data_IF_829306851232
#
_entry.id   IF_829306851232
#
_cell.length_a   1.000
_cell.length_b   1.000
_cell.length_c   1.000
_cell.angle_alpha   90.00
_cell.angle_beta   90.00
_cell.angle_gamma   90.00
#
_symmetry.space_group_name_H-M   'P 1'
#
loop_
_entity.id
_entity.type
_entity.pdbx_description
1 polymer ?
#
# COMPACT_ATOMS: atom_id res chain seq x y z
N UNK A 1 -36.45 -10.90 -28.34
CA UNK A 1 -35.62 -10.78 -27.36
C UNK A 1 -34.82 -9.24 -27.57
N UNK A 2 -34.04 -8.58 -26.97
CA UNK A 2 -33.84 -6.91 -26.97
C UNK A 2 -32.46 -6.92 -26.62
N UNK A 3 -31.64 -6.85 -27.51
CA UNK A 3 -30.36 -5.96 -26.70
C UNK A 3 -30.11 -5.49 -25.10
N UNK A 4 -29.37 -5.75 -24.14
CA UNK A 4 -29.64 -5.33 -23.05
C UNK A 4 -28.14 -5.14 -22.23
N UNK A 5 -28.23 -4.87 -21.23
CA UNK A 5 -27.43 -4.82 -20.49
C UNK A 5 -28.15 -6.06 -18.41
N UNK A 6 -27.08 -6.25 -17.98
CA UNK A 6 -27.74 -6.41 -16.88
C UNK A 6 -27.28 -5.66 -15.30
N UNK A 7 -27.56 -5.09 -14.56
CA UNK A 7 -27.75 -4.70 -13.04
C UNK A 7 -27.83 -5.42 -12.32
N UNK A 8 -26.82 -5.44 -11.27
CA UNK A 8 -26.81 -6.47 -10.43
C UNK A 8 -27.05 -5.76 -8.98
N UNK A 9 -27.25 -6.33 -8.31
CA UNK A 9 -27.98 -5.93 -6.96
C UNK A 9 -27.80 -6.89 -5.92
N UNK A 10 -26.37 -6.87 -4.87
CA UNK A 10 -26.57 -7.81 -3.83
C UNK A 10 -26.82 -7.15 -2.44
N UNK A 11 -28.37 -7.41 -1.89
CA UNK A 11 -28.37 -6.93 -0.63
C UNK A 11 -27.52 -7.00 0.65
N UNK A 12 -27.74 -5.69 1.12
CA UNK A 12 -27.25 -5.99 2.75
C UNK A 12 -27.73 -6.73 3.53
N UNK A 13 -27.40 -7.41 4.40
CA UNK A 13 -27.97 -7.73 5.46
C UNK A 13 -29.00 -6.69 6.14
N UNK A 14 -30.15 -7.24 6.88
CA UNK A 14 -30.94 -6.23 7.46
C UNK A 14 -30.17 -5.69 8.82
N UNK A 15 -30.15 -4.96 9.21
CA UNK A 15 -29.67 -3.60 10.79
C UNK A 15 -28.27 -3.30 10.28
N UNK A 16 -27.32 -3.77 9.11
CA UNK A 16 -26.30 -3.37 8.05
C UNK A 16 -26.13 -1.75 7.78
N UNK A 17 -24.95 -1.16 8.05
CA UNK A 17 -25.19 -0.06 7.50
C UNK A 17 -23.98 0.59 5.89
N UNK A 18 -23.66 -0.62 5.54
CA UNK A 18 -23.13 -0.90 4.42
C UNK A 18 -24.22 -1.11 3.44
N UNK A 19 -24.13 -0.15 2.64
CA UNK A 19 -25.49 -0.08 0.96
C UNK A 19 -25.15 -1.22 0.78
N UNK A 20 -26.25 -1.82 0.18
CA UNK A 20 -26.46 -2.43 -1.60
C UNK A 20 -25.30 -2.82 -2.42
N UNK A 21 -24.66 -3.73 -2.31
CA UNK A 21 -23.72 -3.59 -3.49
C UNK A 21 -24.50 -4.04 -4.93
N UNK A 22 -24.30 -2.69 -5.68
CA UNK A 22 -25.08 -2.15 -7.00
C UNK A 22 -24.13 -2.61 -8.27
N UNK A 23 -24.06 -3.29 -9.83
CA UNK A 23 -23.39 -2.80 -10.28
C UNK A 23 -24.04 -2.95 -11.99
N UNK A 24 -23.80 -2.25 -13.06
CA UNK A 24 -23.95 -2.44 -13.92
C UNK A 24 -23.19 -2.92 -15.08
N UNK A 25 -23.12 -4.12 -15.13
CA UNK A 25 -21.93 -4.73 -16.04
C UNK A 25 -22.05 -3.46 -17.57
N UNK A 26 -20.92 -3.41 -18.27
CA UNK A 26 -20.74 -2.49 -19.04
C UNK A 26 -21.41 -3.99 -20.64
N UNK A 27 -21.02 -4.57 -20.49
CA UNK A 27 -21.47 -6.28 -21.98
C UNK A 27 -22.74 -6.00 -22.07
N UNK A 28 -23.27 -6.20 -23.61
CA UNK A 28 -24.08 -5.64 -24.08
C UNK A 28 -24.93 -7.19 -24.89
N UNK A 29 -25.64 -8.01 -24.56
CA UNK A 29 -26.04 -9.02 -24.93
C UNK A 29 -27.63 -9.80 -24.59
N UNK A 30 -27.68 -10.83 -25.26
CA UNK A 30 -28.83 -11.51 -25.25
C UNK A 30 -28.87 -12.48 -24.18
N UNK A 31 -27.55 -12.99 -23.71
CA UNK A 31 -27.16 -13.68 -22.83
C UNK A 31 -26.01 -13.67 -22.02
N UNK A 32 -25.66 -13.47 -21.61
CA UNK A 32 -24.74 -12.64 -20.63
C UNK A 32 -24.47 -13.53 -18.92
N UNK A 33 -22.45 -13.93 -19.23
CA UNK A 33 -22.31 -14.53 -17.58
C UNK A 33 -21.89 -13.62 -17.19
N UNK A 34 -22.11 -13.21 -15.83
CA UNK A 34 -21.86 -12.21 -15.09
C UNK A 34 -20.70 -12.40 -13.84
N UNK A 35 -20.30 -11.75 -13.49
CA UNK A 35 -19.71 -12.57 -11.92
C UNK A 35 -21.04 -12.05 -11.11
N UNK A 36 -20.87 -12.44 -9.88
CA UNK A 36 -21.75 -12.19 -8.81
C UNK A 36 -20.97 -12.09 -7.38
N UNK A 37 -20.16 -10.94 -7.14
CA UNK A 37 -18.88 -10.46 -6.13
C UNK A 37 -20.18 -9.81 -4.79
N UNK A 38 -19.71 -9.56 -3.84
CA UNK A 38 -20.30 -8.98 -2.69
C UNK A 38 -20.59 -9.88 -1.73
N UNK A 39 -21.10 -11.07 -1.72
CA UNK A 39 -21.52 -12.39 -1.10
C UNK A 39 -21.22 -12.37 0.17
N UNK A 40 -22.09 -12.13 1.23
CA UNK A 40 -21.46 -12.39 2.78
C UNK A 40 -21.68 -13.82 2.80
N UNK A 41 -20.67 -14.50 3.92
CA UNK A 41 -20.23 -15.32 4.29
C UNK A 41 -21.25 -16.18 4.83
N UNK A 42 -21.37 -17.33 5.07
CA UNK A 42 -22.41 -18.22 5.80
C UNK A 42 -23.91 -17.65 5.84
N UNK A 43 -24.62 -16.98 4.97
CA UNK A 43 -25.75 -16.41 4.41
C UNK A 43 -26.39 -16.80 3.33
N UNK A 44 -27.63 -16.36 3.50
CA UNK A 44 -28.87 -16.54 2.47
C UNK A 44 -29.00 -15.38 1.97
N UNK A 45 -27.97 -15.07 0.56
CA UNK A 45 -28.02 -13.70 0.47
C UNK A 45 -29.20 -13.52 -0.59
N UNK A 46 -29.90 -12.59 -0.92
CA UNK A 46 -30.43 -11.79 -1.76
C UNK A 46 -30.03 -10.69 -2.66
N UNK A 47 -30.42 -11.40 -3.90
CA UNK A 47 -29.67 -10.98 -5.01
C UNK A 47 -30.91 -10.40 -6.18
N UNK A 48 -30.82 -9.19 -6.67
CA UNK A 48 -31.74 -8.69 -7.73
C UNK A 48 -30.91 -8.44 -9.29
N UNK A 49 -31.37 -8.91 -10.37
CA UNK A 49 -30.83 -8.90 -11.53
C UNK A 49 -31.80 -7.98 -12.31
N UNK A 50 -31.47 -6.69 -12.98
CA UNK A 50 -32.14 -6.33 -13.69
C UNK A 50 -32.03 -6.40 -14.65
N UNK A 51 -32.41 -6.60 -16.53
CA UNK A 51 -32.52 -6.27 -17.50
C UNK A 51 -32.79 -5.11 -18.40
N UNK A 52 -32.24 -4.36 -18.78
CA UNK A 52 -32.68 -3.20 -19.13
C UNK A 52 -31.92 -2.49 -21.12
N UNK A 53 -32.93 -2.35 -21.57
CA UNK A 53 -32.41 -2.45 -22.67
C UNK A 53 -31.30 -1.08 -23.03
N UNK A 54 -31.08 -0.36 -24.23
CA UNK A 54 -29.68 -0.13 -24.09
C UNK A 54 -30.67 1.65 -23.69
N UNK A 55 -31.82 1.89 -24.11
CA UNK A 55 -32.37 3.16 -23.75
C UNK A 55 -32.34 3.09 -22.12
N UNK A 56 -32.48 1.93 -21.21
CA UNK A 56 -31.83 2.31 -19.80
C UNK A 56 -33.73 1.49 -19.68
N UNK A 57 -34.60 0.97 -20.40
CA UNK A 57 -35.64 0.50 -19.71
C UNK A 57 -35.69 -0.58 -18.98
N UNK A 58 -36.20 -0.62 -18.27
CA UNK A 58 -35.87 -2.33 -17.46
C UNK A 58 -36.99 -3.63 -18.27
N UNK A 59 -36.38 -4.54 -18.93
CA UNK A 59 -37.50 -5.42 -19.89
C UNK A 59 -37.84 -6.55 -18.87
N UNK A 60 -36.53 -6.93 -17.90
CA UNK A 60 -36.82 -8.15 -17.05
C UNK A 60 -36.17 -7.85 -15.76
N UNK A 61 -37.04 -8.16 -14.52
CA UNK A 61 -36.31 -8.62 -13.43
C UNK A 61 -36.38 -10.27 -12.48
N UNK A 62 -35.18 -10.36 -12.14
CA UNK A 62 -35.25 -11.63 -11.12
C UNK A 62 -34.64 -11.22 -9.89
N UNK A 63 -35.36 -12.09 -8.84
CA UNK A 63 -34.98 -11.89 -7.40
C UNK A 63 -34.40 -13.59 -7.19
N UNK A 64 -33.03 -13.68 -6.65
CA UNK A 64 -32.90 -14.44 -6.04
C UNK A 64 -32.08 -14.84 -5.13
N UNK A 65 -32.01 -16.00 -4.18
CA UNK A 65 -31.18 -16.79 -3.30
C UNK A 65 -30.39 -17.19 -3.58
N UNK A 66 -29.23 -16.99 -2.52
CA UNK A 66 -28.13 -17.82 -3.00
C UNK A 66 -27.05 -18.00 -1.34
N UNK A 67 -27.17 -19.40 -0.73
CA UNK A 67 -27.06 -19.76 0.60
C UNK A 67 -25.14 -19.82 0.32
N UNK A 68 -24.65 -19.31 1.09
CA UNK A 68 -23.33 -18.88 0.57
C UNK A 68 -22.93 -20.25 2.11
N UNK A 69 -21.76 -20.90 1.81
CA UNK A 69 -20.51 -21.69 3.08
C UNK A 69 -19.79 -20.59 3.94
N UNK A 70 -19.53 -20.87 5.06
CA UNK A 70 -18.44 -20.13 5.68
C UNK A 70 -17.39 -20.21 5.26
N UNK A 71 -16.61 -19.08 5.48
CA UNK A 71 -15.13 -18.77 5.34
C UNK A 71 -14.24 -19.43 6.01
N UNK A 72 -13.67 -20.38 5.89
CA UNK A 72 -12.53 -21.30 6.29
C UNK A 72 -10.91 -21.44 6.16
N UNK A 73 -10.20 -20.21 6.83
CA UNK A 73 -8.78 -19.81 6.12
C UNK A 73 -7.91 -19.94 7.82
N UNK A 74 -6.96 -20.03 7.79
CA UNK A 74 -6.19 -19.69 9.08
C UNK A 74 -5.72 -18.84 8.73
N UNK A 75 -5.37 -18.25 7.37
CA UNK A 75 -5.54 -16.70 7.07
C UNK A 75 -5.84 -15.38 7.36
N UNK A 76 -7.24 -15.48 7.34
CA UNK A 76 -7.86 -14.56 8.03
C UNK A 76 -7.90 -14.06 9.31
N UNK A 77 -8.31 -13.08 9.42
CA UNK A 77 -8.55 -12.65 10.69
C UNK A 77 -8.76 -13.44 12.23
N UNK A 78 -8.51 -13.65 13.24
CA UNK A 78 -9.15 -14.59 13.66
C UNK A 78 -10.55 -13.76 14.90
N UNK A 79 -10.21 -12.48 14.73
CA UNK A 79 -11.40 -11.60 14.87
C UNK A 79 -11.34 -10.25 13.89
N UNK A 80 -12.60 -9.86 13.46
CA UNK A 80 -12.66 -8.40 12.66
C UNK A 80 -13.44 -7.01 13.69
N UNK A 81 -13.13 -6.33 14.02
CA UNK A 81 -13.87 -5.56 14.68
C UNK A 81 -13.93 -4.27 14.07
N UNK A 82 -15.37 -3.94 14.12
CA UNK A 82 -15.27 -2.36 13.76
C UNK A 82 -15.52 -1.32 15.12
N UNK A 83 -14.42 -0.63 15.50
CA UNK A 83 -13.80 -0.02 16.98
C UNK A 83 -15.09 1.40 16.54
N UNK A 84 -14.83 1.97 15.27
CA UNK A 84 -15.52 2.94 14.93
C UNK A 84 -15.91 3.49 13.81
N UNK A 85 -17.12 3.60 13.51
CA UNK A 85 -17.77 4.10 12.46
C UNK A 85 -18.87 5.11 12.35
N UNK A 86 -18.54 6.14 11.71
CA UNK A 86 -19.38 7.99 11.13
C UNK A 86 -19.80 7.27 9.92
N UNK A 87 -20.70 6.90 9.30
CA UNK A 87 -21.22 5.91 8.23
C UNK A 87 -21.32 7.53 7.16
N UNK A 88 -21.44 8.77 7.65
CA UNK A 88 -21.83 9.85 6.53
C UNK A 88 -20.55 10.66 6.71
N UNK A 89 -19.36 10.46 7.39
CA UNK A 89 -18.11 11.17 7.50
C UNK A 89 -17.09 10.37 6.10
N UNK A 90 -17.24 8.84 6.38
CA UNK A 90 -16.07 7.95 6.21
C UNK A 90 -16.26 7.86 4.45
N UNK A 91 -14.91 7.78 3.84
CA UNK A 91 -15.35 7.19 2.52
C UNK A 91 -15.71 6.20 1.75
N UNK A 92 -16.88 6.33 1.58
CA UNK A 92 -17.49 4.88 0.71
C UNK A 92 -16.74 3.88 0.05
N UNK A 93 -17.58 2.70 0.20
CA UNK A 93 -16.69 1.32 -0.27
C UNK A 93 -15.66 0.45 0.58
N UNK A 94 -15.15 -0.36 -0.02
CA UNK A 94 -14.28 -1.92 1.03
C UNK A 94 -13.02 -1.68 1.35
N UNK A 95 -12.64 -2.26 2.26
CA UNK A 95 -11.48 -1.82 2.52
C UNK A 95 -10.60 -3.31 2.00
N UNK A 96 -9.68 -3.14 0.67
CA UNK A 96 -9.36 -4.00 0.21
C UNK A 96 -7.45 -4.95 1.14
N UNK A 97 -7.55 -5.26 1.88
CA UNK A 97 -6.47 -6.07 2.83
C UNK A 97 -5.76 -6.69 1.83
N UNK A 98 -4.42 -6.74 1.70
CA UNK A 98 -3.39 -7.30 1.28
C UNK A 98 -2.46 -8.36 1.98
N UNK A 99 -3.07 -9.17 2.40
CA UNK A 99 -2.72 -9.91 3.66
C UNK A 99 -1.64 -11.23 2.74
N UNK A 100 -0.08 -10.65 3.32
CA UNK A 100 0.63 -11.53 2.37
C UNK A 100 1.08 -13.05 3.04
N UNK A 101 1.63 -14.02 2.43
CA UNK A 101 2.39 -14.86 2.85
C UNK A 101 3.56 -14.53 4.23
N UNK A 102 3.85 -15.54 5.34
CA UNK A 102 4.79 -15.02 6.18
C UNK A 102 6.04 -16.00 5.93
N UNK A 103 5.93 -16.74 5.19
CA UNK A 103 7.14 -17.54 4.74
C UNK A 103 6.67 -17.96 3.75
N UNK A 104 8.03 -18.99 3.06
CA UNK A 104 7.80 -19.77 1.73
C UNK A 104 6.64 -20.76 1.76
N UNK A 105 6.42 -20.94 3.16
CA UNK A 105 5.00 -22.51 2.73
C UNK A 105 3.48 -21.74 2.86
N UNK A 106 3.86 -20.60 3.12
CA UNK A 106 2.27 -19.74 3.40
C UNK A 106 2.14 -18.84 2.00
N UNK A 107 0.85 -18.72 1.84
CA UNK A 107 0.03 -18.01 0.91
C UNK A 107 -0.74 -16.96 1.00
N UNK A 108 -0.44 -15.62 0.12
CA UNK A 108 -1.30 -14.74 0.64
C UNK A 108 -2.75 -15.03 0.00
N UNK A 109 -3.75 -14.48 1.00
CA UNK A 109 -5.17 -14.00 0.75
C UNK A 109 -5.56 -12.54 0.79
N UNK A 110 -5.97 -12.06 -0.68
CA UNK A 110 -6.40 -10.65 -0.60
C UNK A 110 -7.32 -11.05 -0.16
N UNK A 111 -8.38 -9.87 0.58
CA UNK A 111 -9.61 -10.24 0.96
C UNK A 111 -10.34 -9.10 0.78
N UNK A 112 -11.91 -8.36 0.30
CA UNK A 112 -12.19 -7.16 0.84
C UNK A 112 -13.31 -7.06 2.62
N UNK A 113 -13.31 -6.37 3.21
CA UNK A 113 -14.19 -5.84 4.20
C UNK A 113 -14.78 -4.87 3.80
N UNK A 114 -16.18 -4.81 4.05
CA UNK A 114 -17.20 -3.99 4.11
C UNK A 114 -17.07 -2.59 5.85
N UNK A 115 -17.59 -1.91 5.59
CA UNK A 115 -17.66 -1.15 6.85
C UNK A 115 -18.72 -1.41 7.99
N UNK A 116 -19.42 -2.85 7.85
CA UNK A 116 -19.80 -3.29 8.90
C UNK A 116 -18.92 -4.37 9.59
N UNK A 117 -17.72 -4.46 8.83
CA UNK A 117 -16.47 -5.52 9.20
C UNK A 117 -17.43 -7.01 8.74
N UNK A 118 -17.84 -6.96 7.63
CA UNK A 118 -18.30 -8.62 6.79
C UNK A 118 -17.31 -8.54 6.16
N UNK A 119 -16.33 -9.59 5.40
CA UNK A 119 -15.15 -10.19 4.21
C UNK A 119 -16.71 -10.49 2.98
N UNK A 120 -16.52 -9.68 2.17
CA UNK A 120 -17.18 -9.19 1.11
C UNK A 120 -17.03 -9.90 -0.16
N UNK A 121 -15.41 -10.22 -0.10
CA UNK A 121 -14.93 -10.42 -1.28
C UNK A 121 -13.29 -10.99 -0.87
N UNK A 122 -12.83 -12.24 -1.36
CA UNK A 122 -11.66 -13.20 -1.40
C UNK A 122 -11.37 -13.96 -2.68
N UNK A 123 -9.66 -13.54 -2.93
CA UNK A 123 -9.34 -14.48 -3.52
C UNK A 123 -8.66 -15.68 -2.51
N UNK A 124 -9.27 -17.04 -2.99
CA UNK A 124 -8.59 -17.80 -1.62
C UNK A 124 -7.28 -18.72 -2.71
N UNK A 125 -6.47 -18.70 -2.50
CA UNK A 125 -5.09 -19.15 -3.21
C UNK A 125 -4.43 -20.32 -2.95
N UNK A 126 -5.12 -20.16 -1.22
CA UNK A 126 -4.71 -21.52 -0.89
C UNK A 126 -4.63 -23.06 -1.38
N UNK A 127 -5.91 -22.89 -2.31
CA UNK A 127 -6.56 -24.17 -2.58
C UNK A 127 -5.81 -24.02 -4.48
N UNK A 128 -5.44 -23.28 -4.93
CA UNK A 128 -4.45 -23.56 -6.27
C UNK A 128 -3.04 -23.44 -6.30
N UNK A 129 -2.88 -24.52 -6.99
CA UNK A 129 -1.35 -24.88 -7.47
C UNK A 129 -0.91 -23.67 -8.23
N UNK A 130 -1.32 -23.04 -8.91
CA UNK A 130 -1.13 -21.95 -9.89
C UNK A 130 -0.73 -21.05 -9.01
N UNK A 131 -1.32 -20.52 -8.28
CA UNK A 131 -1.10 -19.21 -7.25
C UNK A 131 -0.58 -19.39 -5.80
N UNK A 132 -0.45 -20.33 -5.20
CA UNK A 132 0.23 -20.95 -4.19
C UNK A 132 1.36 -19.69 -3.98
N UNK A 133 1.98 -19.29 -3.03
CA UNK A 133 2.80 -18.25 -2.57
C UNK A 133 2.45 -16.94 -3.37
N UNK A 134 1.93 -16.67 -4.31
CA UNK A 134 1.58 -15.54 -4.63
C UNK A 134 1.35 -14.31 -3.59
N UNK A 135 2.27 -12.81 -3.57
CA UNK A 135 1.62 -12.01 -3.23
C UNK A 135 3.01 -11.49 -1.66
N UNK A 136 3.96 -13.11 -1.34
CA UNK A 136 4.63 -13.30 -0.20
C UNK A 136 5.76 -11.89 -0.37
N UNK A 137 5.61 -11.03 0.59
CA UNK A 137 7.00 -9.68 0.49
C UNK A 137 6.35 -8.79 -0.62
N UNK A 138 5.53 -8.69 -1.79
CA UNK A 138 5.00 -7.84 -2.73
C UNK A 138 3.83 -7.36 -2.70
N UNK A 139 3.85 -6.46 -3.32
CA UNK A 139 2.26 -5.75 -3.17
C UNK A 139 0.98 -6.16 -4.29
N UNK A 140 0.09 -5.83 -3.93
CA UNK A 140 -0.91 -6.14 -4.65
C UNK A 140 -1.87 -5.08 -5.12
N UNK A 141 -2.26 -4.55 -6.88
CA UNK A 141 -2.99 -3.25 -6.96
C UNK A 141 -3.97 -4.00 -7.78
N UNK A 142 -5.33 -3.13 -7.39
CA UNK A 142 -6.13 -3.22 -9.10
C UNK A 142 -5.51 -2.26 -10.13
N UNK A 143 -5.85 -2.86 -11.34
CA UNK A 143 -5.09 -2.11 -12.32
C UNK A 143 -6.21 -0.94 -12.44
N UNK A 144 -6.16 -0.60 -13.64
CA UNK A 144 -7.43 0.68 -14.58
C UNK A 144 -8.18 -0.24 -15.19
N UNK A 145 -8.08 -1.74 -16.21
CA UNK A 145 -8.91 -2.32 -16.36
C UNK A 145 -9.72 -2.90 -15.55
N UNK A 146 -9.38 -3.07 -14.03
CA UNK A 146 -10.12 -3.73 -13.16
C UNK A 146 -9.69 -5.27 -12.64
N UNK A 147 -8.80 -5.57 -13.68
CA UNK A 147 -8.11 -6.87 -12.70
C UNK A 147 -7.29 -6.42 -11.98
N UNK A 148 -6.26 -7.65 -11.00
CA UNK A 148 -5.75 -7.67 -9.93
C UNK A 148 -3.80 -7.71 -10.48
N UNK A 149 -3.14 -7.01 -9.89
CA UNK A 149 -1.91 -7.36 -10.43
C UNK A 149 -1.11 -7.04 -8.97
N UNK A 150 -0.57 -8.75 -9.04
CA UNK A 150 0.23 -8.97 -7.89
C UNK A 150 1.62 -9.60 -8.24
N UNK A 151 2.84 -9.22 -7.06
CA UNK A 151 4.16 -9.99 -7.56
C UNK A 151 4.32 -11.11 -6.38
N UNK A 152 5.10 -11.82 -6.78
CA UNK A 152 5.47 -13.17 -6.06
C UNK A 152 6.79 -13.13 -5.60
N UNK A 153 7.11 -12.70 -4.34
CA UNK A 153 8.11 -12.68 -3.80
C UNK A 153 9.40 -14.18 -3.72
N UNK A 154 8.31 -15.17 -3.96
CA UNK A 154 9.22 -16.41 -3.55
C UNK A 154 9.69 -17.27 -4.95
N UNK A 155 8.82 -16.75 -5.73
CA UNK A 155 9.40 -17.31 -7.47
C UNK A 155 9.36 -16.54 -8.19
N UNK A 156 9.56 -15.29 -7.62
CA UNK A 156 9.53 -13.90 -8.63
C UNK A 156 9.14 -13.93 -10.06
N UNK A 157 7.69 -13.90 -9.89
CA UNK A 157 6.60 -13.85 -10.58
C UNK A 157 5.78 -12.37 -10.54
N UNK A 158 5.50 -11.83 -11.70
CA UNK A 158 4.26 -11.11 -11.78
C UNK A 158 3.06 -11.37 -12.34
N UNK A 159 1.48 -11.55 -11.40
CA UNK A 159 0.56 -12.11 -12.05
C UNK A 159 -0.53 -11.50 -12.22
N UNK A 160 -1.27 -11.41 -13.49
CA UNK A 160 -2.55 -10.64 -13.66
C UNK A 160 -3.60 -11.56 -13.43
N UNK A 161 -4.37 -11.60 -12.62
CA UNK A 161 -5.81 -12.13 -12.01
C UNK A 161 -7.25 -11.06 -12.36
N UNK A 162 -7.76 -11.74 -12.92
CA UNK A 162 -9.42 -11.30 -12.83
C UNK A 162 -9.84 -11.28 -11.37
N UNK A 163 -11.34 -10.67 -11.56
CA UNK A 163 -12.01 -10.84 -9.82
C UNK A 163 -12.28 -11.95 -9.44
N UNK A 164 -12.33 -12.94 -10.57
CA UNK A 164 -12.96 -14.50 -9.90
C UNK A 164 -11.88 -14.91 -9.88
N UNK A 165 -10.21 -14.58 -9.71
CA UNK A 165 -8.79 -15.23 -9.55
C UNK A 165 -8.81 -15.87 -10.85
N UNK A 166 -8.91 -15.76 -12.04
CA UNK A 166 -8.64 -16.49 -13.35
C UNK A 166 -7.33 -15.42 -13.77
N UNK A 167 -6.12 -16.70 -13.90
CA UNK A 167 -4.93 -16.00 -14.54
C UNK A 167 -5.31 -15.36 -16.23
N UNK A 168 -5.11 -13.91 -16.15
CA UNK A 168 -4.69 -13.31 -17.27
C UNK A 168 -3.81 -13.23 -17.69
N UNK A 169 -2.56 -12.92 -16.93
CA UNK A 169 -1.08 -12.61 -17.30
C UNK A 169 -0.18 -13.45 -16.16
N UNK A 170 0.79 -14.00 -16.58
CA UNK A 170 1.67 -14.82 -15.49
C UNK A 170 3.47 -14.20 -16.04
N UNK A 171 4.02 -13.67 -15.55
CA UNK A 171 5.52 -13.18 -15.74
C UNK A 171 6.37 -13.55 -15.12
N UNK A 172 7.33 -14.36 -15.51
CA UNK A 172 8.61 -14.79 -14.82
C UNK A 172 9.48 -13.83 -14.56
N UNK A 173 10.03 -12.98 -13.60
CA UNK A 173 10.72 -12.16 -13.41
C UNK A 173 12.32 -12.68 -13.37
N UNK A 174 12.80 -13.81 -13.16
CA UNK A 174 13.84 -14.72 -13.19
C UNK A 174 14.56 -14.23 -13.93
N UNK A 175 13.71 -14.90 -15.03
CA UNK A 175 14.29 -15.34 -17.04
C UNK A 175 14.25 -13.87 -17.15
N UNK A 176 13.63 -12.63 -16.66
CA UNK A 176 13.86 -11.30 -17.25
C UNK A 176 15.57 -11.06 -16.25
N UNK A 177 15.82 -11.62 -15.32
CA UNK A 177 16.81 -11.07 -14.31
C UNK A 177 16.81 -10.64 -13.60
N UNK A 178 15.16 -10.33 -12.87
CA UNK A 178 14.98 -9.96 -11.49
C UNK A 178 14.30 -10.74 -10.44
N UNK A 179 14.64 -10.53 -9.10
CA UNK A 179 13.85 -10.99 -8.45
C UNK A 179 12.73 -9.64 -7.76
N UNK A 180 11.43 -10.26 -7.47
CA UNK A 180 10.55 -9.28 -6.42
C UNK A 180 10.53 -9.03 -5.33
N UNK A 181 10.20 -7.66 -4.82
CA UNK A 181 10.19 -7.44 -3.19
C UNK A 181 8.90 -6.06 -3.45
N UNK A 182 8.10 -5.80 -2.29
CA UNK A 182 7.61 -4.64 -1.53
C UNK A 182 6.70 -4.17 -2.50
N UNK A 183 6.76 -2.89 -3.31
CA UNK A 183 5.69 -2.52 -3.94
C UNK A 183 5.64 -2.74 -6.01
N UNK A 184 4.25 -2.47 -6.01
CA UNK A 184 3.89 -2.72 -7.28
C UNK A 184 2.87 -1.09 -7.54
N UNK A 185 2.72 -0.38 -8.47
CA UNK A 185 2.02 0.49 -8.76
C UNK A 185 1.66 0.91 -10.32
N UNK A 186 0.77 1.84 -11.04
CA UNK A 186 0.40 1.75 -11.89
C UNK A 186 0.86 3.07 -12.50
N UNK A 187 0.91 3.06 -13.50
CA UNK A 187 1.03 5.01 -13.82
C UNK A 187 0.02 5.16 -15.05
N UNK A 188 -0.16 6.40 -15.70
CA UNK A 188 -1.00 7.09 -16.01
C UNK A 188 -1.63 5.94 -17.54
N UNK A 189 -0.38 5.95 -17.97
CA UNK A 189 0.01 4.90 -19.18
C UNK A 189 -0.54 3.76 -18.88
N UNK A 190 -0.91 3.05 -18.18
CA UNK A 190 -1.47 1.47 -17.42
C UNK A 190 0.38 0.68 -17.55
N UNK A 191 1.18 1.20 -17.77
CA UNK A 191 2.53 0.36 -17.62
C UNK A 191 2.57 0.19 -15.77
N UNK A 192 3.24 -1.10 -15.24
CA UNK A 192 3.12 -1.44 -13.98
C UNK A 192 5.03 -1.04 -13.63
N UNK A 193 4.64 -0.19 -12.45
CA UNK A 193 6.25 0.13 -11.86
C UNK A 193 6.51 -0.88 -10.61
N UNK A 194 7.09 -1.17 -10.80
CA UNK A 194 8.16 -2.07 -9.53
C UNK A 194 8.93 -1.89 -9.16
N UNK A 195 9.14 -2.45 -7.58
CA UNK A 195 10.51 -2.40 -6.66
C UNK A 195 11.10 -3.76 -6.92
N UNK A 196 12.37 -3.94 -7.36
CA UNK A 196 13.03 -5.37 -7.47
C UNK A 196 14.44 -5.15 -7.31
N UNK A 197 15.15 -6.35 -7.02
CA UNK A 197 16.46 -6.54 -7.25
C UNK A 197 17.09 -7.59 -8.17
N UNK A 198 18.56 -7.29 -9.27
CA UNK A 198 18.79 -7.61 -10.32
C UNK A 198 19.35 -9.03 -10.30
N UNK A 199 19.50 -10.18 -10.67
CA UNK A 199 20.16 -10.96 -10.55
C UNK A 199 21.81 -10.97 -10.84
N UNK A 200 22.05 -10.66 -12.04
CA UNK A 200 23.35 -9.99 -12.68
C UNK A 200 24.16 -8.81 -11.45
N UNK A 201 23.25 -8.08 -10.94
CA UNK A 201 23.78 -7.08 -10.51
C UNK A 201 25.31 -7.30 -9.11
N UNK A 202 26.08 -7.72 -9.36
CA UNK A 202 27.04 -7.57 -8.33
C UNK A 202 27.51 -6.70 -7.82
N UNK A 203 27.19 -5.44 -6.74
CA UNK A 203 28.60 -4.58 -6.48
C UNK A 203 29.48 -5.85 -5.63
N UNK A 204 30.66 -5.88 -6.44
CA UNK A 204 32.28 -5.90 -6.01
C UNK A 204 33.02 -5.01 -5.52
N UNK A 205 32.67 -4.93 -4.30
CA UNK A 205 33.60 -4.37 -3.47
C UNK A 205 34.39 -4.96 -2.65
N UNK A 206 34.59 -6.70 -3.36
CA UNK A 206 35.82 -7.55 -2.93
C UNK A 206 35.08 -8.33 -1.20
N UNK A 207 34.31 -7.99 -0.79
CA UNK A 207 34.09 -8.94 -0.17
C UNK A 207 32.18 -8.67 0.38
N UNK A 208 31.20 -7.77 0.17
CA UNK A 208 30.11 -7.97 0.15
C UNK A 208 29.29 -7.55 -0.83
N UNK A 209 28.33 -8.57 -1.01
CA UNK A 209 26.87 -8.65 -2.34
C UNK A 209 25.97 -7.80 -1.54
N UNK A 210 25.97 -6.61 -1.92
CA UNK A 210 24.92 -5.86 -1.78
C UNK A 210 23.69 -6.21 -2.60
N UNK A 211 22.47 -6.03 -1.92
CA UNK A 211 21.25 -6.19 -2.68
C UNK A 211 21.10 -4.66 -3.62
N UNK A 212 21.26 -5.42 -4.43
CA UNK A 212 21.19 -4.03 -5.60
C UNK A 212 19.23 -3.88 -5.87
N UNK A 213 18.98 -2.86 -5.15
CA UNK A 213 17.40 -2.48 -5.39
C UNK A 213 17.41 -1.78 -6.79
N UNK A 214 16.91 -1.80 -7.19
CA UNK A 214 16.38 -1.64 -9.21
C UNK A 214 14.68 -0.80 -8.79
N UNK A 215 14.28 -0.07 -9.79
CA UNK A 215 13.17 0.46 -9.97
C UNK A 215 12.54 -0.43 -11.87
N UNK A 216 11.68 -0.57 -12.40
CA UNK A 216 11.50 -1.33 -13.50
C UNK A 216 9.96 -0.39 -13.57
N UNK A 217 9.71 -0.20 -15.08
CA UNK A 217 8.42 0.21 -15.84
C UNK A 217 8.89 -1.00 -16.82
N UNK A 218 7.43 -1.74 -16.98
CA UNK A 218 6.93 -3.34 -17.56
C UNK A 218 5.60 -3.07 -18.19
N UNK A 219 5.69 -2.97 -19.49
CA UNK A 219 4.09 -3.70 -20.33
C UNK A 219 3.30 -4.47 -19.53
N UNK A 220 2.33 -3.97 -19.17
CA UNK A 220 2.08 -5.31 -18.87
C UNK A 220 1.18 -6.25 -19.09
N UNK A 221 0.79 -5.71 -20.50
CA UNK A 221 0.14 -6.56 -21.59
C UNK A 221 1.17 -7.97 -22.31
N UNK A 222 2.43 -7.05 -22.54
CA UNK A 222 3.26 -8.18 -23.13
C UNK A 222 4.85 -8.67 -22.26
N UNK A 223 5.04 -7.77 -21.00
CA UNK A 223 6.03 -8.09 -20.05
C UNK A 223 6.92 -7.93 -19.99
N UNK A 224 7.41 -6.88 -21.53
CA UNK A 224 8.59 -6.30 -21.61
C UNK A 224 9.28 -4.84 -20.28
N UNK A 225 9.89 -4.92 -20.31
CA UNK A 225 10.66 -4.49 -19.67
C UNK A 225 10.70 -2.68 -20.56
N UNK A 226 10.06 -1.78 -20.38
CA UNK A 226 10.41 -0.47 -20.76
C UNK A 226 11.24 0.36 -20.32
N UNK A 227 11.42 0.39 -18.83
CA UNK A 227 12.16 1.20 -18.21
C UNK A 227 12.82 0.63 -16.77
N UNK A 228 14.54 0.80 -16.72
CA UNK A 228 15.15 0.43 -15.47
C UNK A 228 15.53 1.51 -14.68
N UNK A 229 15.77 1.54 -13.78
CA UNK A 229 16.45 2.81 -12.70
C UNK A 229 17.02 1.67 -11.34
N UNK A 230 18.54 2.00 -11.69
CA UNK A 230 19.01 1.46 -10.63
C UNK A 230 19.91 2.15 -9.68
N UNK A 231 19.42 2.32 -8.52
CA UNK A 231 19.65 3.24 -7.19
C UNK A 231 20.81 3.02 -6.71
N UNK A 232 21.43 2.40 -6.86
CA UNK A 232 23.38 2.45 -6.79
C UNK A 232 23.77 3.85 -7.03
N UNK A 233 23.05 4.34 -8.55
CA UNK A 233 23.54 4.97 -9.85
C UNK A 233 23.24 6.71 -8.87
N UNK A 234 21.90 6.40 -8.62
CA UNK A 234 20.73 7.61 -7.99
C UNK A 234 21.29 7.83 -6.54
N UNK A 235 21.70 7.12 -5.50
CA UNK A 235 21.30 6.88 -4.20
C UNK A 235 22.51 7.06 -3.11
N UNK A 236 23.08 7.39 -2.18
CA UNK A 236 24.09 6.99 -1.60
C UNK A 236 23.88 5.70 -0.64
N UNK A 237 25.05 4.88 -2.18
CA UNK A 237 24.85 3.29 -1.22
C UNK A 237 26.40 3.18 -0.48
N UNK A 238 26.98 4.53 -0.06
CA UNK A 238 27.35 4.08 1.19
C UNK A 238 27.37 4.47 2.77
N UNK A 239 25.94 5.27 2.87
CA UNK A 239 24.93 5.64 3.54
C UNK A 239 23.77 4.29 3.98
N UNK A 240 24.60 3.77 5.01
CA UNK A 240 23.47 2.82 5.77
C UNK A 240 22.28 2.97 6.19
N UNK A 241 22.18 4.78 6.75
CA UNK A 241 21.23 5.09 7.28
C UNK A 241 21.19 5.23 8.99
N UNK A 242 22.22 4.44 9.38
CA UNK A 242 22.29 3.88 10.71
C UNK A 242 23.90 3.92 11.34
N UNK A 243 24.68 4.84 11.24
CA UNK A 243 26.14 4.70 11.61
C UNK A 243 26.29 3.68 12.96
N UNK A 244 25.75 3.67 14.12
CA UNK A 244 26.12 3.12 15.19
C UNK A 244 25.18 2.28 15.64
N UNK A 245 24.75 1.18 13.99
CA UNK A 245 23.61 0.21 13.83
C UNK A 245 24.26 -0.56 12.84
N UNK A 246 24.15 -2.32 13.47
CA UNK A 246 24.64 -3.50 12.44
C UNK A 246 23.48 -3.37 11.97
N UNK A 247 23.76 -3.10 10.53
CA UNK A 247 22.43 -3.48 9.81
C UNK A 247 22.40 -5.16 10.41
N UNK A 248 23.44 -5.59 10.35
CA UNK A 248 23.53 -7.47 10.24
C UNK A 248 22.18 -7.91 11.47
N UNK A 249 22.58 -7.04 12.78
CA UNK A 249 21.11 -7.36 13.43
C UNK A 249 20.09 -6.93 13.27
N UNK A 250 20.02 -5.98 12.21
CA UNK A 250 18.23 -5.55 11.79
C UNK A 250 17.79 -6.76 11.46
N UNK A 251 16.72 -6.81 12.03
CA UNK A 251 15.64 -8.04 11.72
C UNK A 251 15.28 -7.80 10.01
N UNK A 252 15.29 -6.37 9.58
CA UNK A 252 14.39 -5.98 8.28
C UNK A 252 15.49 -5.79 7.43
N UNK A 253 16.99 -5.42 7.78
CA UNK A 253 17.89 -4.94 7.06
C UNK A 253 18.53 -7.02 6.37
N UNK A 254 18.53 -7.47 7.33
CA UNK A 254 19.09 -9.02 7.36
C UNK A 254 20.72 -8.75 6.85
N UNK A 255 21.02 -7.73 6.55
CA UNK A 255 22.51 -7.51 5.92
C UNK A 255 23.07 -6.12 5.62
N UNK A 256 24.27 -5.71 5.82
CA UNK A 256 24.38 -4.47 5.05
C UNK A 256 24.63 -4.17 3.39
N UNK A 257 23.93 -5.57 3.17
CA UNK A 257 24.09 -5.20 1.54
C UNK A 257 22.63 -4.44 1.14
N UNK A 258 21.57 -4.51 2.25
CA UNK A 258 19.92 -3.95 1.69
C UNK A 258 19.88 -2.49 2.37
N UNK A 259 21.14 -1.98 1.84
CA UNK A 259 21.51 -0.56 1.82
C UNK A 259 20.55 0.42 1.87
N UNK A 260 19.26 0.15 0.75
CA UNK A 260 18.56 1.22 0.20
C UNK A 260 16.99 0.74 0.95
N UNK A 261 16.79 -0.55 0.28
CA UNK A 261 15.49 -1.35 0.94
C UNK A 261 14.28 -0.48 0.30
N UNK A 262 14.30 -0.19 -1.03
CA UNK A 262 13.30 0.62 -2.15
C UNK A 262 11.91 -0.47 -1.73
N UNK A 263 10.47 0.22 -1.19
CA UNK A 263 9.66 -0.31 -0.67
C UNK A 263 8.40 0.80 -1.33
N UNK A 264 8.39 1.60 -1.98
CA UNK A 264 7.21 2.24 -2.69
C UNK A 264 7.86 3.09 -3.96
N UNK A 265 7.55 3.26 -4.68
CA UNK A 265 7.20 3.62 -6.53
C UNK A 265 6.13 4.42 -6.60
N UNK A 266 5.70 5.36 -7.34
CA UNK A 266 4.53 6.06 -7.56
C UNK A 266 4.66 6.93 -8.98
N UNK A 267 3.95 7.38 -9.80
CA UNK A 267 3.93 8.38 -10.86
C UNK A 267 3.64 9.65 -9.76
N UNK A 268 4.21 10.51 -10.36
CA UNK A 268 4.22 12.27 -9.51
C UNK A 268 3.91 13.29 -11.01
N UNK A 269 3.25 13.76 -11.69
CA UNK A 269 3.50 14.44 -13.02
C UNK A 269 3.78 13.61 -13.82
N UNK A 270 4.85 13.87 -14.66
CA UNK A 270 6.25 13.32 -15.14
C UNK A 270 6.96 13.01 -14.80
N UNK A 271 7.60 13.18 -13.57
CA UNK A 271 8.61 12.17 -13.04
C UNK A 271 7.93 10.74 -11.83
N UNK A 272 8.80 10.38 -10.66
CA UNK A 272 8.58 9.28 -10.00
C UNK A 272 8.56 9.92 -8.51
N UNK A 273 7.84 9.77 -7.44
CA UNK A 273 8.25 9.53 -6.26
C UNK A 273 8.01 8.34 -5.57
N UNK A 274 9.84 7.78 -4.54
CA UNK A 274 9.93 6.79 -4.04
C UNK A 274 10.23 6.56 -2.55
N UNK A 275 10.44 5.14 -2.05
CA UNK A 275 10.59 5.32 -0.88
C UNK A 275 11.76 4.09 -0.49
N UNK A 276 12.34 4.65 0.34
CA UNK A 276 13.40 3.41 0.35
C UNK A 276 13.74 3.61 1.99
N UNK A 277 13.75 2.41 2.72
CA UNK A 277 13.40 2.61 4.10
C UNK A 277 14.90 3.02 4.67
N UNK A 278 15.86 3.09 4.29
CA UNK A 278 17.15 3.63 5.07
C UNK A 278 17.75 4.72 4.32
N UNK A 279 17.15 5.34 2.61
CA UNK A 279 17.39 6.68 2.34
C UNK A 279 16.16 7.86 2.46
N UNK A 280 15.00 7.30 2.66
CA UNK A 280 14.24 8.19 2.95
C UNK A 280 13.03 8.30 1.56
N UNK A 281 12.60 9.54 1.06
CA UNK A 281 11.64 9.56 -0.12
C UNK A 281 12.22 10.55 -0.61
N UNK A 282 12.29 10.02 -2.15
CA UNK A 282 13.31 11.00 -2.71
C UNK A 282 12.17 10.69 -4.53
N UNK A 283 12.36 12.20 -5.04
CA UNK A 283 11.84 12.36 -6.43
C UNK A 283 12.75 12.23 -7.18
N UNK A 284 12.08 11.71 -8.70
CA UNK A 284 13.35 11.58 -9.85
C UNK A 284 12.73 11.51 -11.10
N UNK A 285 13.14 11.72 -12.00
CA UNK A 285 12.92 11.67 -13.82
C UNK A 285 13.04 10.96 -14.13
N UNK A 286 12.55 10.93 -15.36
CA UNK A 286 11.90 9.67 -16.27
C UNK A 286 13.83 9.16 -16.93
N UNK A 287 14.94 10.08 -16.75
CA UNK A 287 16.17 9.20 -16.48
C UNK A 287 17.10 9.23 -15.90
N UNK A 288 16.56 8.72 -14.62
CA UNK A 288 16.84 8.58 -13.27
C UNK A 288 17.83 9.77 -12.93
N UNK A 289 17.53 10.95 -12.86
CA UNK A 289 18.26 12.38 -12.16
C UNK A 289 17.09 12.03 -11.24
N UNK A 290 18.03 12.62 -9.69
CA UNK A 290 17.11 13.00 -8.54
C UNK A 290 16.88 14.32 -8.49
N UNK A 291 15.70 14.62 -8.28
CA UNK A 291 15.00 16.14 -8.13
C UNK A 291 15.39 16.42 -6.94
N UNK A 292 15.44 16.19 -5.96
CA UNK A 292 15.34 16.04 -4.33
C UNK A 292 15.51 14.69 -4.08
N UNK A 293 15.59 14.95 -2.47
CA UNK A 293 15.43 13.66 -1.49
C UNK A 293 14.94 14.28 -0.29
N UNK A 294 14.25 13.97 0.82
CA UNK A 294 13.75 14.07 2.05
C UNK A 294 14.04 12.81 2.96
N UNK A 295 14.98 13.32 3.66
CA UNK A 295 16.01 12.28 4.34
C UNK A 295 16.78 13.21 5.70
N UNK A 296 16.82 13.03 6.85
CA UNK A 296 17.70 13.42 7.44
C UNK A 296 18.36 13.76 6.84
N UNK A 297 19.78 14.81 7.32
CA UNK A 297 20.90 14.98 6.45
C UNK A 297 21.91 14.76 7.32
N UNK A 298 21.98 13.94 8.42
CA UNK A 298 23.32 12.85 8.64
C UNK A 298 24.00 12.27 7.84
N UNK A 299 25.08 11.63 7.70
CA UNK A 299 25.86 10.17 6.84
C UNK A 299 25.71 10.41 5.52
N UNK A 300 25.26 11.73 4.93
CA UNK A 300 25.25 11.56 3.42
C UNK A 300 26.61 12.14 3.03
N UNK A 301 27.42 11.95 1.99
CA UNK A 301 28.64 12.15 1.13
C UNK A 301 28.04 13.55 0.33
N UNK A 302 28.90 14.47 0.59
CA UNK A 302 29.06 15.51 0.23
C UNK A 302 28.25 15.78 -1.18
N UNK A 303 28.76 14.85 -2.19
CA UNK A 303 27.56 15.41 -3.87
C UNK A 303 26.34 14.88 -3.47
N UNK A 304 25.60 14.58 -2.16
CA UNK A 304 24.39 14.46 -2.27
C UNK A 304 23.96 15.53 -1.26
N UNK A 305 24.07 16.00 -0.69
CA UNK A 305 23.95 17.06 0.34
C UNK A 305 23.14 18.12 -0.72
N UNK A 306 23.40 18.32 -2.15
CA UNK A 306 22.78 19.23 -2.40
C UNK A 306 21.46 19.06 -3.10
N UNK A 307 21.33 17.89 -2.80
CA UNK A 307 19.95 17.15 -3.07
C UNK A 307 18.69 16.92 -2.05
N UNK A 308 19.32 17.11 -0.70
CA UNK A 308 18.47 17.22 0.19
C UNK A 308 17.66 18.65 0.44
N UNK A 309 16.17 18.67 0.73
CA UNK A 309 15.79 19.41 1.33
C UNK A 309 15.57 19.82 3.04
N UNK A 310 15.47 21.30 2.78
CA UNK A 310 15.51 21.92 4.13
C UNK A 310 15.10 21.65 5.05
N UNK A 311 14.33 21.30 6.49
CA UNK A 311 13.45 21.38 7.19
C UNK A 311 13.03 22.85 7.68
N UNK A 312 11.30 22.52 7.55
CA UNK A 312 11.29 23.92 8.04
C UNK A 312 9.95 23.54 9.41
N UNK A 313 10.20 24.55 10.40
CA UNK A 313 9.04 24.66 11.73
C UNK A 313 7.52 24.49 10.62
N UNK A 314 6.28 23.84 11.52
CA UNK A 314 5.08 24.29 11.21
C UNK A 314 4.95 25.80 10.76
N UNK A 315 5.57 27.20 11.30
CA UNK A 315 5.48 28.58 11.00
C UNK A 315 5.93 28.46 9.93
N UNK A 316 6.89 27.77 8.82
CA UNK A 316 7.24 28.06 7.99
C UNK A 316 8.97 28.30 8.29
N UNK A 317 9.60 28.75 9.41
CA UNK A 317 10.77 29.39 9.66
C UNK A 317 11.33 28.15 9.50
N UNK A 318 12.80 28.70 9.31
CA UNK A 318 13.72 27.50 8.99
C UNK A 318 14.30 26.87 10.14
N UNK A 319 14.25 25.40 10.09
CA UNK A 319 15.15 24.93 11.61
C UNK A 319 16.47 24.84 11.51
N UNK A 320 16.61 25.25 12.48
CA UNK A 320 18.65 25.69 12.48
C UNK A 320 19.22 24.53 13.94
N UNK A 321 18.63 23.93 14.38
CA UNK A 321 19.13 23.43 15.17
C UNK A 321 19.86 21.88 14.06
N UNK A 322 21.41 22.43 14.26
CA UNK A 322 22.29 20.92 13.59
C UNK A 322 21.99 19.48 13.97
N UNK A 323 21.21 19.73 15.19
CA UNK A 323 21.50 17.61 15.80
C UNK A 323 19.90 17.43 14.97
N UNK A 324 18.86 18.38 14.94
CA UNK A 324 17.60 18.34 14.22
C UNK A 324 17.68 18.16 12.46
N UNK A 325 18.47 19.31 12.15
CA UNK A 325 19.13 18.73 10.60
C UNK A 325 19.76 17.39 9.99
N UNK A 326 20.64 17.29 11.33
CA UNK A 326 21.07 15.90 11.40
C UNK A 326 20.51 14.72 11.50
N UNK A 327 19.59 14.56 12.16
CA UNK A 327 18.52 13.55 12.32
C UNK A 327 18.98 12.46 13.90
N UNK A 328 19.56 13.56 14.59
CA UNK A 328 20.35 12.98 15.60
C UNK A 328 19.28 13.45 17.35
N UNK A 329 18.22 14.34 16.72
CA UNK A 329 17.11 14.70 17.85
C UNK A 329 15.94 15.05 16.93
N UNK A 330 15.27 14.93 17.84
CA UNK A 330 13.77 15.01 17.58
C UNK A 330 13.59 16.60 17.56
N UNK A 331 12.22 16.86 16.47
CA UNK A 331 11.62 18.18 16.87
C UNK A 331 10.33 17.50 17.17
N UNK A 332 9.42 19.33 17.29
CA UNK A 332 8.03 18.47 18.26
C UNK A 332 7.03 19.07 16.74
N UNK A 333 7.54 19.82 15.71
CA UNK A 333 6.51 19.84 14.66
C UNK A 333 7.38 19.39 13.31
N UNK A 334 8.07 18.75 13.55
CA UNK A 334 9.07 18.09 12.18
C UNK A 334 9.47 16.85 12.36
N UNK A 335 9.14 15.85 11.64
CA UNK A 335 9.42 14.59 11.58
C UNK A 335 10.17 14.04 10.68
N UNK A 336 11.23 13.66 10.57
CA UNK A 336 11.80 12.91 9.90
C UNK A 336 11.49 11.41 9.13
N UNK A 337 11.71 10.71 7.89
CA UNK A 337 11.08 10.17 7.23
C UNK A 337 12.27 8.54 7.77
N UNK A 338 11.34 7.70 9.27
CA UNK A 338 12.01 6.89 9.84
C UNK A 338 11.63 5.08 9.56
N UNK A 339 12.47 4.57 8.60
CA UNK A 339 12.03 3.02 8.15
C UNK A 339 10.53 3.38 7.43
N UNK A 340 10.51 4.23 6.36
CA UNK A 340 9.05 4.99 5.96
C UNK A 340 8.86 3.93 4.62
N UNK A 341 7.24 3.92 4.69
CA UNK A 341 6.68 3.07 3.01
C UNK A 341 5.71 4.28 2.81
N UNK A 342 5.36 3.59 1.82
CA UNK A 342 4.23 3.92 0.58
C UNK A 342 4.53 5.92 0.89
N UNK A 343 4.62 6.63 -0.30
CA UNK A 343 4.63 7.88 -0.44
C UNK A 343 3.49 8.12 -1.28
N UNK A 344 2.73 8.83 -1.37
CA UNK A 344 2.27 9.26 -2.33
C UNK A 344 1.70 10.60 -2.58
N UNK A 345 1.59 11.84 -3.72
CA UNK A 345 0.84 12.48 -3.88
C UNK A 345 -0.21 13.35 -3.90
N UNK A 346 -0.49 14.29 -3.11
CA UNK A 346 -1.99 14.48 -3.32
C UNK A 346 -2.36 15.68 -4.13
N UNK A 347 -3.45 15.69 -4.60
CA UNK A 347 -3.97 16.69 -5.52
C UNK A 347 -3.38 18.48 -5.28
N UNK A 348 -3.26 18.56 -4.29
CA UNK A 348 -2.85 19.61 -3.68
C UNK A 348 -1.06 20.16 -3.64
N UNK A 349 -0.74 19.47 -4.04
CA UNK A 349 0.54 19.14 -4.60
C UNK A 349 1.51 18.43 -3.28
N UNK A 350 1.10 18.30 -2.07
CA UNK A 350 1.53 18.00 -0.83
C UNK A 350 2.53 16.30 -1.37
N UNK A 351 2.69 15.84 -0.06
CA UNK A 351 3.31 14.29 -0.21
C UNK A 351 2.50 13.98 1.16
N UNK A 352 1.79 12.29 1.12
CA UNK A 352 1.15 11.96 2.24
C UNK A 352 2.03 10.87 2.49
N UNK A 353 2.55 10.20 3.45
CA UNK A 353 3.31 8.92 3.72
C UNK A 353 3.46 8.22 4.88
N UNK A 354 3.35 7.04 4.89
CA UNK A 354 3.68 6.16 5.89
C UNK A 354 4.82 6.19 7.03
N UNK A 355 5.33 6.62 8.09
CA UNK A 355 6.66 6.86 8.92
C UNK A 355 6.28 5.59 9.92
N UNK A 356 7.18 5.00 9.64
CA UNK A 356 6.78 3.11 10.64
C UNK A 356 7.73 3.59 11.82
N UNK A 357 8.59 5.02 11.99
CA UNK A 357 8.98 5.66 13.05
C UNK A 357 10.45 4.54 13.16
N UNK A 358 10.95 3.59 12.79
CA UNK A 358 11.86 2.74 12.70
C UNK A 358 13.06 3.33 12.59
N UNK A 359 14.32 2.71 13.65
CA UNK A 359 15.10 3.67 13.56
C UNK A 359 15.00 5.06 13.69
N UNK A 360 14.73 5.95 14.50
CA UNK A 360 14.36 6.77 14.57
C UNK A 360 15.72 7.29 15.18
N UNK A 361 16.30 8.64 14.99
CA UNK A 361 17.61 9.31 15.43
C UNK A 361 18.31 8.06 15.40
N UNK A 362 18.55 7.31 14.28
CA UNK A 362 19.84 6.44 13.89
C UNK A 362 19.78 5.40 15.37
N UNK A 363 18.81 4.85 15.74
CA UNK A 363 18.72 4.33 17.28
C UNK A 363 17.48 3.03 17.14
N UNK A 364 17.56 2.10 17.78
CA UNK A 364 16.97 1.38 17.47
C UNK A 364 17.02 0.55 19.15
N UNK A 365 16.95 1.96 20.02
CA UNK A 365 16.49 1.67 21.40
C UNK A 365 15.05 1.78 21.30
N UNK A 366 14.21 0.87 21.52
CA UNK A 366 12.71 0.54 21.77
C UNK A 366 12.35 0.15 23.24
N UNK A 367 13.70 0.99 23.82
CA UNK A 367 12.78 1.10 25.87
C UNK A 367 12.28 2.54 26.17
N UNK A 368 12.86 3.83 25.29
CA UNK A 368 11.93 4.73 25.58
C UNK A 368 10.85 4.32 24.51
N UNK A 369 9.55 4.57 25.27
CA UNK A 369 7.93 4.47 24.68
C UNK A 369 7.69 5.46 24.46
N UNK A 370 8.13 7.03 24.72
CA UNK A 370 7.50 8.09 24.15
C UNK A 370 8.48 8.19 22.76
N UNK A 371 9.14 7.32 22.30
CA UNK A 371 9.75 7.40 20.81
C UNK A 371 9.25 6.06 19.97
N UNK A 372 8.61 5.75 20.66
CA UNK A 372 8.33 4.35 19.85
C UNK A 372 6.44 4.85 19.43
N UNK A 373 6.53 5.21 17.92
CA UNK A 373 5.33 5.44 17.61
C UNK A 373 5.54 5.58 16.27
N UNK A 374 4.45 5.21 15.51
CA UNK A 374 4.09 5.63 13.72
C UNK A 374 2.92 6.41 13.80
N UNK A 375 3.55 6.80 12.55
CA UNK A 375 2.52 7.85 12.08
C UNK A 375 2.32 7.87 10.60
N UNK A 376 1.02 8.28 9.89
CA UNK A 376 0.74 9.18 8.11
C UNK A 376 1.56 10.68 8.99
N UNK A 377 2.13 11.34 7.64
CA UNK A 377 2.27 12.69 7.93
C UNK A 377 1.70 13.02 5.87
N UNK A 378 1.93 14.39 6.34
CA UNK A 378 1.99 15.06 5.23
C UNK A 378 3.04 16.52 5.47
N UNK A 379 3.42 16.54 3.93
CA UNK A 379 4.76 17.52 3.86
C UNK A 379 4.18 17.84 2.41
N UNK A 380 4.25 19.66 2.70
CA UNK A 380 4.15 20.25 2.00
C UNK A 380 5.80 20.71 1.17
N UNK A 381 5.55 20.49 0.03
CA UNK A 381 7.27 20.71 -0.64
C UNK A 381 7.47 22.21 -1.57
N UNK A 382 8.67 23.18 -1.40
CA UNK A 382 9.02 23.50 -1.87
C UNK A 382 10.64 23.58 -2.89
N UNK A 383 9.94 22.90 -4.13
CA UNK A 383 11.06 22.60 -5.10
C UNK A 383 12.28 23.81 -5.52
N UNK A 384 11.21 24.97 -5.41
CA UNK A 384 12.14 25.92 -5.84
C UNK A 384 13.09 26.88 -4.72
N UNK A 385 12.45 26.55 -3.49
CA UNK A 385 13.28 26.80 -2.16
C UNK A 385 14.30 26.05 -1.10
N UNK A 386 13.59 24.88 -2.21
CA UNK A 386 14.52 23.12 -1.76
C UNK A 386 14.51 23.19 -0.26
N UNK A 387 13.36 23.25 0.27
CA UNK A 387 12.44 22.84 1.48
C UNK A 387 11.32 22.32 1.85
N UNK A 388 11.08 21.52 2.91
CA UNK A 388 9.62 20.62 3.31
C UNK A 388 9.49 20.76 4.66
N UNK A 389 8.41 20.97 4.73
CA UNK A 389 7.52 21.47 5.83
C UNK A 389 6.55 20.06 6.17
N UNK A 390 6.20 19.74 7.45
CA UNK A 390 5.52 19.15 7.95
C UNK A 390 3.93 20.05 7.75
N UNK A 391 3.01 19.36 7.68
CA UNK A 391 2.01 20.17 7.56
C UNK A 391 0.23 19.81 8.31
N UNK A 392 0.82 18.29 8.25
CA UNK A 392 -0.50 17.44 9.17
C UNK A 392 0.05 16.53 9.48
N UNK A 393 -0.06 15.23 10.98
CA UNK A 393 0.18 14.29 11.06
C UNK A 393 -0.85 13.40 11.91
N UNK A 394 -0.85 12.13 11.64
CA UNK A 394 -1.60 11.48 12.80
C UNK A 394 -1.13 10.35 13.35
N UNK A 395 -0.93 9.99 14.64
CA UNK A 395 -1.04 8.72 15.02
C UNK A 395 0.77 8.94 16.20
N UNK A 396 0.90 9.74 16.42
CA UNK A 396 2.22 10.00 17.39
C UNK A 396 1.28 9.85 18.86
N UNK A 397 0.32 10.49 18.86
CA UNK A 397 -0.64 10.48 20.20
C UNK A 397 -1.19 9.09 20.30
N UNK A 398 -1.21 7.88 19.43
CA UNK A 398 -1.48 6.81 20.04
C UNK A 398 -0.25 6.20 20.89
N UNK A 399 0.78 6.22 20.34
CA UNK A 399 2.11 5.64 20.79
C UNK A 399 2.60 4.52 20.70
N UNK A 400 3.25 3.50 21.61
CA UNK A 400 3.44 2.27 21.10
C UNK A 400 2.59 0.97 21.13
N UNK A 401 1.21 1.55 21.35
CA UNK A 401 -0.18 0.70 21.02
C UNK A 401 -0.39 0.76 19.21
N UNK A 402 0.22 1.31 18.75
CA UNK A 402 0.02 1.89 17.35
C UNK A 402 0.69 1.71 16.52
N UNK A 403 2.06 1.28 17.29
CA UNK A 403 3.44 1.00 16.19
C UNK A 403 3.35 0.15 15.47
N UNK A 404 4.60 0.02 14.54
CA UNK A 404 4.21 -1.09 13.35
C UNK A 404 5.54 -0.61 12.75
N UNK A 405 6.62 -1.37 13.08
CA UNK A 405 7.98 -1.37 12.64
C UNK A 405 8.60 -1.46 11.14
N UNK A 406 7.05 -2.41 10.38
CA UNK A 406 7.39 -2.69 8.61
C UNK A 406 6.41 -2.59 8.50
N UNK A 407 6.43 -2.98 6.86
CA UNK A 407 5.30 -3.08 5.86
C UNK A 407 4.28 -1.23 6.17
N UNK A 408 2.71 -2.07 5.95
CA UNK A 408 1.97 -0.43 6.15
C UNK A 408 2.01 0.47 4.99
N UNK A 409 0.77 1.58 5.36
CA UNK A 409 0.78 2.49 4.05
C UNK A 409 -0.21 3.42 4.67
N UNK A 410 -0.10 4.45 3.39
CA UNK A 410 -1.25 5.49 3.36
C UNK A 410 -2.07 5.12 2.08
N UNK A 411 -3.42 6.11 2.17
CA UNK A 411 -4.48 6.20 0.73
C UNK A 411 -5.01 8.03 1.30
N UNK A 412 -4.64 8.57 0.47
CA UNK A 412 -5.73 9.91 0.27
C UNK A 412 -7.33 9.46 -0.30
N UNK A 413 -8.13 9.49 0.51
CA UNK A 413 -9.48 9.01 -0.01
C UNK A 413 -10.41 10.47 -0.90
N UNK A 414 -10.38 10.05 -1.85
CA UNK A 414 -10.70 11.46 -2.99
C UNK A 414 -11.86 12.24 -2.53
N UNK A 415 -13.10 11.40 -1.85
CA UNK A 415 -14.67 12.00 -2.16
C UNK A 415 -14.49 12.29 -0.90
N UNK A 416 -14.02 12.17 0.47
CA UNK A 416 -13.77 12.98 1.42
C UNK A 416 -12.55 13.81 1.44
N UNK A 417 -11.73 13.52 1.15
CA UNK A 417 -10.59 14.39 1.47
C UNK A 417 -9.95 13.65 2.55
N UNK A 418 -10.03 12.66 3.51
CA UNK A 418 -9.81 11.97 4.27
C UNK A 418 -8.38 10.88 4.22
N UNK A 419 -7.76 10.77 5.14
CA UNK A 419 -6.45 9.83 5.03
C UNK A 419 -6.77 9.09 5.60
N UNK A 420 -6.41 7.83 5.09
CA UNK A 420 -6.77 6.08 5.35
C UNK A 420 -4.88 6.16 5.49
N UNK A 421 -4.45 5.60 7.01
CA UNK A 421 -4.07 4.84 7.85
C UNK A 421 -3.65 4.01 8.17
N UNK A 422 -3.05 2.84 7.69
CA UNK A 422 -2.90 1.54 7.93
C UNK A 422 -1.45 1.11 8.92
N UNK A 423 -1.41 1.03 9.59
CA UNK A 423 -0.53 0.39 10.70
C UNK A 423 -0.74 -0.79 10.04
N UNK A 424 -0.23 -2.05 9.75
CA UNK A 424 0.32 -3.29 9.12
C UNK A 424 0.35 -4.39 10.03
N UNK A 425 0.79 -4.07 11.17
CA UNK A 425 1.30 -5.27 12.03
C UNK A 425 1.89 -5.23 13.62
N UNK A 426 1.78 -6.21 14.51
CA UNK A 426 2.50 -6.15 15.77
C UNK A 426 1.79 -4.47 16.54
N UNK A 427 0.44 -4.29 16.22
CA UNK A 427 -0.61 -3.29 16.94
C UNK A 427 -1.05 -4.19 18.01
N UNK A 428 -0.66 -3.24 19.36
CA UNK A 428 -1.95 -3.75 20.55
C UNK A 428 -3.28 -3.00 20.21
N UNK A 429 -3.48 -4.35 20.22
CA UNK A 429 -5.72 -4.16 19.63
C UNK A 429 -6.57 -3.13 21.36
N UNK A 430 -7.61 -2.97 20.93
CA UNK A 430 -8.18 -2.44 21.94
C UNK A 430 -8.66 -3.62 22.89
N UNK A 431 -8.60 -4.99 22.54
CA UNK A 431 -8.66 -5.79 23.48
C UNK A 431 -7.30 -6.35 24.31
N UNK A 432 -6.04 -5.59 23.47
CA UNK A 432 -5.35 -6.46 24.39
C UNK A 432 -4.40 -6.95 23.26
N UNK A 433 -4.64 -7.62 22.54
CA UNK A 433 -4.47 -8.57 21.35
C UNK A 433 -3.70 -8.00 20.91
N UNK A 434 -2.35 -8.92 19.86
CA UNK A 434 -1.53 -8.17 18.46
C UNK A 434 -2.75 -8.29 17.32
N UNK A 435 -2.28 -7.37 16.60
CA UNK A 435 -2.85 -7.76 15.41
C UNK A 435 -2.50 -6.26 14.77
N UNK A 436 -3.38 -5.86 13.85
CA UNK A 436 -3.58 -4.41 12.42
C UNK A 436 -4.61 -3.86 12.83
N UNK A 437 -4.50 -2.50 12.00
CA UNK A 437 -5.87 -1.75 12.24
C UNK A 437 -5.55 -1.07 11.20
N UNK A 438 -7.06 -0.44 10.37
CA UNK A 438 -7.43 0.86 9.04
C UNK A 438 -7.95 1.55 10.05
N UNK A 439 -7.45 2.58 10.16
CA UNK A 439 -7.86 3.90 10.09
C UNK A 439 -8.00 5.01 9.81
N UNK A 440 -9.37 5.50 9.30
CA UNK A 440 -9.79 6.82 8.32
C UNK A 440 -9.66 8.15 9.08
N UNK A 441 -9.19 9.11 8.95
CA UNK A 441 -9.28 10.40 9.81
C UNK A 441 -8.99 11.60 8.82
N UNK A 442 -10.18 12.33 9.62
CA UNK A 442 -10.99 13.61 8.80
C UNK A 442 -9.47 14.60 9.08
N UNK A 443 -8.56 14.96 8.26
CA UNK A 443 -7.76 15.72 8.19
C UNK A 443 -8.25 16.99 9.16
N UNK A 444 -9.24 18.37 9.19
CA UNK A 444 -9.44 19.21 9.48
C UNK A 444 -9.21 19.26 11.18
N UNK A 445 -10.71 18.30 11.32
CA UNK A 445 -10.71 17.64 13.09
C UNK A 445 -9.67 16.87 13.59
N UNK A 446 -8.94 16.35 13.00
CA UNK A 446 -8.28 14.93 13.36
C UNK A 446 -8.55 13.89 13.44
N UNK A 447 -10.25 14.07 13.43
CA UNK A 447 -11.02 12.89 14.28
C UNK A 447 -11.05 11.65 13.60
N UNK A 448 -10.81 10.41 13.99
CA UNK A 448 -10.97 9.40 13.60
C UNK A 448 -12.64 9.08 13.13
N UNK A 449 -12.87 8.84 11.69
CA UNK A 449 -14.16 8.83 11.34
C UNK A 449 -14.23 7.28 11.52
N UNK A 450 -13.33 6.49 11.17
CA UNK A 450 -13.22 5.13 11.11
C UNK A 450 -12.13 4.24 11.67
N UNK A 451 -12.49 3.15 12.53
CA UNK A 451 -11.22 2.28 12.55
C UNK A 451 -11.99 0.66 12.73
N UNK A 452 -10.99 -0.09 12.13
CA UNK A 452 -11.32 -1.28 12.25
C UNK A 452 -10.14 -1.95 13.01
N UNK A 453 -10.04 -3.01 13.77
CA UNK A 453 -9.10 -3.86 13.81
C UNK A 453 -9.25 -5.38 13.63
N UNK A 454 -7.91 -5.89 13.19
CA UNK A 454 -7.65 -7.30 12.82
C UNK A 454 -6.76 -7.84 13.89
N UNK A 455 -7.52 -8.65 14.62
CA UNK A 455 -6.94 -9.78 15.30
C UNK A 455 -5.84 -11.37 14.52
N UNK A 456 -4.71 -10.96 15.08
CA UNK A 456 -3.85 -11.91 14.83
C UNK A 456 -3.06 -11.88 12.80
N UNK A 457 -4.32 -10.67 12.81
CA UNK A 457 -3.54 -10.27 11.10
C UNK A 457 -2.14 -9.56 11.24
N UNK A 458 -1.69 -9.74 9.88
CA UNK A 458 -0.95 -8.87 9.06
C UNK A 458 -1.00 -8.81 7.78
N UNK A 459 -0.93 -7.15 7.66
CA UNK A 459 -1.05 -6.85 5.84
C UNK A 459 -0.01 -5.89 5.28
N UNK A 460 0.13 -6.17 3.80
CA UNK A 460 1.19 -5.41 3.58
C UNK A 460 0.96 -3.99 3.17
N UNK A 461 -0.39 -3.51 2.77
CA UNK A 461 -0.71 -2.33 2.44
C UNK A 461 -2.89 -2.37 2.42
N UNK A 462 -3.59 -2.06 2.80
CA UNK A 462 -4.63 -1.43 2.70
C UNK A 462 -5.07 -0.25 1.35
N UNK A 463 -5.91 -0.73 0.97
CA UNK A 463 -6.93 0.59 -0.05
C UNK A 463 -8.46 0.22 0.22
N UNK A 464 -8.87 1.67 0.19
CA UNK A 464 -10.40 1.56 0.16
C UNK A 464 -10.65 1.59 -1.50
N UNK A 465 -11.92 1.39 -1.89
CA UNK A 465 -11.95 1.47 -2.70
C UNK A 465 -13.45 0.55 -2.79
N UNK A 466 -14.06 0.76 -4.31
CA UNK A 466 -15.62 0.13 -5.10
C UNK A 466 -15.06 -1.21 -5.07
N UNK A 467 -16.22 -2.47 -4.42
CA UNK A 467 -15.89 -3.93 -4.97
C UNK A 467 -15.86 -4.13 -6.44
N UNK A 468 -16.27 -3.57 -7.12
CA UNK A 468 -16.29 -3.51 -9.14
C UNK A 468 -15.86 -2.75 -8.92
N UNK A 469 -15.02 -2.64 -10.11
CA UNK A 469 -14.21 -1.13 -10.73
C UNK A 469 -15.20 -0.15 -11.50
N UNK A 470 -15.07 0.55 -10.73
CA UNK A 470 -15.60 2.10 -11.64
C UNK A 470 -16.06 1.92 -13.11
N UNK A 471 -17.28 2.19 -13.41
CA UNK A 471 -17.70 1.99 -14.85
C UNK A 471 -16.67 3.59 -15.80
N UNK A 472 -15.62 3.02 -16.16
CA UNK A 472 -14.78 4.17 -16.85
C UNK A 472 -15.73 4.15 -17.96
#
# INVERSE_FOLDING_TARGET
PVLGRIKLIVHSKPGKHTPDVEYTFKDVGLKQNIPVLGLYPNYNNQITLIYTDLQGNERARSNLKLQTKTLESRRLPKEIRVVKAQYDRMEPGMNLVNSPGQDETDTSIPYMIDADGEIRWILDWEKSDEHRYIGIGCGLIRMQNGHYMTGDGNHHRMVEVDMMGNTIHNWDMLERGYTMHHAISQDKQGNILATVSKTSAKIANGKDVRINDFIIMMDPEKGEILQEWDLVHMLDSARYGMTDYDLTSDPFAQSASNWAHNNGIVEWGDDYLATARYQGIFKFNKAGGIEWIISPHGYWRDKYLKLLLNPLHADGTPITDPEVIAGTKTCDDFEWPWGCHTAVPLPNGHILYFNNGYGRNFKLDFTDRKNIYTCGIEYEVDEVNRTVRQVWQYGKERGAAYFTPARSGVQYLEQTGNRLICPGMSNVLSNGNRGARVTEVDPETQDVVFELELEDAIYQRVYRMSLYPENQ
#
